data_IF_287696571828
#
_entry.id   IF_287696571828
#
_cell.length_a   1.000
_cell.length_b   1.000
_cell.length_c   1.000
_cell.angle_alpha   90.00
_cell.angle_beta   90.00
_cell.angle_gamma   90.00
#
_symmetry.space_group_name_H-M   'P 1'
#
loop_
_entity.id
_entity.type
_entity.pdbx_description
1 polymer ?
2 polymer ?
3 non-polymer ?
#
# COMPACT_ATOMS: atom_id res chain seq x y z
N UNK A 22 -16.42 2.55 5.65
CA UNK A 22 -15.09 2.25 5.11
C UNK A 22 -14.07 2.33 6.20
N UNK A 23 -13.05 1.49 6.09
CA UNK A 23 -12.00 1.49 7.08
C UNK A 23 -12.41 0.79 8.35
N UNK A 24 -13.59 0.19 8.35
CA UNK A 24 -14.06 -0.52 9.52
C UNK A 24 -14.08 -1.96 9.10
N UNK A 25 -12.93 -2.62 9.26
CA UNK A 25 -12.78 -4.03 8.90
C UNK A 25 -13.86 -4.88 9.57
N UNK A 26 -14.66 -5.60 8.79
CA UNK A 26 -15.74 -6.48 9.23
C UNK A 26 -15.39 -7.57 10.24
N UNK A 27 -14.20 -8.13 10.18
CA UNK A 27 -13.84 -9.16 11.16
C UNK A 27 -13.13 -8.63 12.44
N UNK A 28 -12.92 -7.32 12.52
CA UNK A 28 -12.24 -6.71 13.65
C UNK A 28 -13.05 -5.55 14.20
N UNK A 29 -13.01 -4.41 13.50
CA UNK A 29 -13.76 -3.24 13.92
C UNK A 29 -15.21 -3.62 14.17
N UNK A 30 -15.90 -4.09 13.15
CA UNK A 30 -17.30 -4.48 13.26
C UNK A 30 -17.60 -5.41 14.42
N UNK A 31 -16.86 -6.50 14.51
CA UNK A 31 -17.05 -7.46 15.57
C UNK A 31 -16.63 -6.85 16.90
N UNK A 32 -15.91 -5.73 16.82
CA UNK A 32 -15.40 -5.01 17.99
C UNK A 32 -14.27 -5.81 18.60
N UNK A 33 -13.21 -5.99 17.82
CA UNK A 33 -12.05 -6.73 18.27
C UNK A 33 -10.78 -6.07 17.69
N UNK A 34 -9.72 -6.09 18.50
CA UNK A 34 -8.44 -5.53 18.13
C UNK A 34 -7.51 -6.60 17.54
N UNK A 35 -6.73 -6.22 16.53
CA UNK A 35 -5.80 -7.15 15.90
C UNK A 35 -4.48 -7.12 16.64
N UNK A 36 -3.69 -8.17 16.48
CA UNK A 36 -2.38 -8.29 17.14
C UNK A 36 -1.56 -7.02 17.32
N UNK A 37 -1.16 -6.40 16.21
CA UNK A 37 -0.31 -5.20 16.25
C UNK A 37 -0.96 -3.82 16.44
N UNK A 38 -2.28 -3.74 16.50
CA UNK A 38 -2.97 -2.46 16.66
C UNK A 38 -2.47 -1.62 17.83
N UNK A 39 -2.21 -2.28 18.95
CA UNK A 39 -1.72 -1.68 20.19
C UNK A 39 -0.58 -0.71 19.87
N UNK A 40 0.35 -1.14 19.03
CA UNK A 40 1.49 -0.34 18.61
C UNK A 40 1.09 1.01 18.04
N UNK A 41 0.09 1.02 17.17
CA UNK A 41 -0.37 2.25 16.55
C UNK A 41 -0.76 3.30 17.58
N UNK A 42 -1.71 2.98 18.45
CA UNK A 42 -2.15 3.92 19.46
C UNK A 42 -1.00 4.20 20.41
N UNK A 43 -0.27 3.17 20.77
CA UNK A 43 0.87 3.34 21.64
C UNK A 43 1.85 4.36 21.05
N UNK A 44 2.08 4.33 19.74
CA UNK A 44 2.99 5.27 19.11
C UNK A 44 2.38 6.66 19.02
N UNK A 45 1.05 6.71 19.04
CA UNK A 45 0.37 7.99 18.97
C UNK A 45 0.74 8.76 20.22
N UNK B 1 8.06 -7.62 2.29
CA UNK B 1 7.90 -7.04 3.64
C UNK B 1 8.99 -7.60 4.53
N UNK B 2 10.10 -6.87 4.66
CA UNK B 2 11.21 -7.33 5.49
C UNK B 2 10.80 -7.18 6.95
N UNK B 3 11.14 -8.19 7.75
CA UNK B 3 10.83 -8.22 9.18
C UNK B 3 9.34 -8.17 9.55
N UNK B 4 8.46 -8.36 8.57
CA UNK B 4 7.04 -8.33 8.84
C UNK B 4 6.53 -9.44 9.74
N UNK B 5 5.24 -9.75 9.61
CA UNK B 5 4.60 -10.79 10.41
C UNK B 5 3.35 -11.29 9.65
N UNK B 6 2.95 -12.54 9.89
CA UNK B 6 1.77 -13.10 9.22
C UNK B 6 0.51 -12.34 9.61
N UNK B 7 -0.21 -11.86 8.61
CA UNK B 7 -1.41 -11.09 8.82
C UNK B 7 -2.52 -11.96 9.34
N UNK B 8 -3.31 -11.44 10.28
CA UNK B 8 -4.43 -12.23 10.76
C UNK B 8 -5.40 -12.19 9.60
N UNK B 9 -6.24 -13.20 9.53
CA UNK B 9 -7.22 -13.30 8.48
C UNK B 9 -8.18 -12.12 8.53
N UNK B 10 -8.33 -11.43 7.42
CA UNK B 10 -9.26 -10.31 7.38
C UNK B 10 -8.67 -8.98 7.83
N UNK B 11 -7.37 -8.99 8.05
CA UNK B 11 -6.65 -7.80 8.50
C UNK B 11 -6.80 -6.61 7.54
N UNK B 12 -6.43 -6.79 6.28
CA UNK B 12 -6.57 -5.71 5.32
C UNK B 12 -7.54 -6.04 4.21
N UNK B 13 -8.83 -5.73 4.43
CA UNK B 13 -9.91 -5.98 3.47
C UNK B 13 -9.66 -5.31 2.11
N UNK B 14 -9.06 -4.13 2.15
CA UNK B 14 -8.76 -3.35 0.97
C UNK B 14 -7.60 -3.88 0.16
N UNK B 15 -6.87 -4.83 0.74
CA UNK B 15 -5.73 -5.40 0.04
C UNK B 15 -6.21 -5.96 -1.28
N UNK B 16 -5.48 -5.60 -2.32
CA UNK B 16 -5.74 -6.04 -3.68
C UNK B 16 -4.40 -6.47 -4.25
N UNK B 17 -4.38 -7.51 -5.11
CA UNK B 17 -3.13 -7.89 -5.72
C UNK B 17 -3.19 -7.85 -7.21
N UNK B 18 -2.27 -7.06 -7.77
CA UNK B 18 -2.15 -6.87 -9.22
C UNK B 18 -1.45 -8.07 -9.83
N UNK B 19 -2.08 -8.66 -10.83
CA UNK B 19 -1.53 -9.81 -11.52
C UNK B 19 -1.43 -9.67 -13.04
N UNK B 20 -0.33 -10.16 -13.59
CA UNK B 20 -0.18 -10.17 -15.03
C UNK B 20 -1.06 -11.39 -15.27
N UNK B 21 -2.00 -11.33 -16.22
CA UNK B 21 -2.88 -12.48 -16.44
C UNK B 21 -2.24 -13.76 -16.98
N UNK B 22 -1.43 -13.63 -18.04
CA UNK B 22 -0.76 -14.79 -18.63
C UNK B 22 0.64 -14.35 -19.02
N UNK B 23 1.69 -15.01 -18.46
CA UNK B 23 1.60 -16.11 -17.50
C UNK B 23 1.23 -15.53 -16.16
N UNK B 24 0.62 -16.33 -15.29
CA UNK B 24 0.25 -15.82 -13.97
C UNK B 24 1.50 -15.15 -13.39
N UNK B 25 1.32 -13.99 -12.76
CA UNK B 25 2.45 -13.26 -12.18
C UNK B 25 2.04 -12.10 -11.28
N UNK B 26 2.37 -12.18 -10.00
CA UNK B 26 2.04 -11.08 -9.08
C UNK B 26 2.90 -9.87 -9.44
N UNK B 27 2.30 -8.86 -10.02
CA UNK B 27 3.03 -7.67 -10.41
C UNK B 27 3.21 -6.67 -9.25
N UNK B 28 2.11 -6.33 -8.59
CA UNK B 28 2.16 -5.36 -7.53
C UNK B 28 1.01 -5.50 -6.54
N UNK B 29 1.01 -4.64 -5.53
CA UNK B 29 -0.05 -4.60 -4.55
C UNK B 29 -0.93 -3.45 -4.96
N UNK B 30 -2.03 -3.24 -4.25
CA UNK B 30 -2.95 -2.16 -4.59
C UNK B 30 -4.01 -2.16 -3.53
N UNK B 31 -4.83 -1.12 -3.46
CA UNK B 31 -5.89 -1.05 -2.46
C UNK B 31 -7.25 -0.76 -3.07
N UNK B 32 -8.29 -1.28 -2.42
CA UNK B 32 -9.68 -1.10 -2.86
C UNK B 32 -10.20 0.15 -2.15
N UNK B 33 -10.67 1.14 -2.89
CA UNK B 33 -11.15 2.37 -2.26
C UNK B 33 -12.60 2.73 -2.64
N UNK B 34 -13.34 1.71 -3.09
CA UNK B 34 -14.72 1.83 -3.53
C UNK B 34 -14.98 0.49 -4.22
N UNK B 35 -16.23 0.11 -4.44
CA UNK B 35 -16.48 -1.19 -5.06
C UNK B 35 -16.10 -1.31 -6.52
N UNK B 36 -15.63 -0.22 -7.11
CA UNK B 36 -15.17 -0.30 -8.49
C UNK B 36 -13.89 0.53 -8.78
N UNK B 37 -13.21 1.00 -7.74
CA UNK B 37 -11.97 1.75 -7.94
C UNK B 37 -10.85 1.22 -7.07
N UNK B 38 -9.71 0.98 -7.72
CA UNK B 38 -8.51 0.48 -7.07
C UNK B 38 -7.45 1.55 -7.23
N UNK B 39 -6.61 1.69 -6.19
CA UNK B 39 -5.55 2.68 -6.12
C UNK B 39 -4.22 1.93 -6.10
N UNK B 40 -3.32 2.34 -7.00
CA UNK B 40 -2.00 1.72 -7.12
C UNK B 40 -0.97 2.71 -7.70
N UNK B 41 0.31 2.30 -7.69
CA UNK B 41 1.39 3.14 -8.20
C UNK B 41 1.50 3.02 -9.71
N UNK B 42 1.82 4.14 -10.37
CA UNK B 42 1.97 4.17 -11.82
C UNK B 42 3.06 3.24 -12.33
N UNK B 43 4.21 3.22 -11.66
CA UNK B 43 5.29 2.35 -12.12
C UNK B 43 4.97 0.87 -12.13
N UNK B 44 3.80 0.46 -11.63
CA UNK B 44 3.42 -0.96 -11.68
C UNK B 44 2.75 -1.21 -13.03
N UNK B 45 2.48 -0.13 -13.74
CA UNK B 45 1.82 -0.22 -15.03
C UNK B 45 2.63 0.45 -16.14
N UNK B 46 3.46 1.43 -15.80
CA UNK B 46 4.25 2.14 -16.80
C UNK B 46 5.59 2.57 -16.28
N UNK B 47 6.65 1.91 -16.75
CA UNK B 47 8.02 2.23 -16.33
C UNK B 47 8.98 1.88 -17.43
N UNK B 48 9.12 2.76 -18.44
CA UNK B 48 10.01 2.60 -19.61
C UNK B 48 11.46 2.24 -19.29
N UNK B 49 12.01 2.72 -18.15
CA UNK B 49 13.40 2.35 -17.86
C UNK B 49 13.62 0.84 -17.93
N UNK B 50 12.57 0.06 -17.73
CA UNK B 50 12.63 -1.39 -17.81
C UNK B 50 11.48 -1.74 -18.77
N UNK B 51 11.41 -1.06 -19.91
CA UNK B 51 10.32 -1.23 -20.90
C UNK B 51 9.07 -1.97 -20.42
N UNK B 52 8.27 -1.24 -19.63
CA UNK B 52 7.03 -1.73 -19.03
C UNK B 52 5.91 -0.73 -19.32
N UNK B 53 4.92 -1.16 -20.09
CA UNK B 53 3.77 -0.32 -20.49
C UNK B 53 2.55 -1.26 -20.56
N UNK B 54 1.98 -1.57 -19.39
CA UNK B 54 0.82 -2.46 -19.31
C UNK B 54 -0.50 -1.83 -19.71
N UNK B 55 -1.27 -2.59 -20.47
CA UNK B 55 -2.59 -2.19 -20.94
C UNK B 55 -3.59 -2.88 -20.02
N UNK B 56 -4.88 -2.65 -20.25
CA UNK B 56 -5.92 -3.29 -19.46
C UNK B 56 -5.98 -4.78 -19.75
N UNK B 57 -5.85 -5.10 -21.04
CA UNK B 57 -5.91 -6.49 -21.52
C UNK B 57 -4.77 -7.36 -21.01
N UNK B 58 -3.79 -6.73 -20.37
CA UNK B 58 -2.64 -7.45 -19.85
C UNK B 58 -2.68 -7.56 -18.34
N UNK B 59 -3.69 -6.93 -17.75
CA UNK B 59 -3.84 -6.96 -16.32
C UNK B 59 -5.13 -7.63 -15.88
N UNK B 60 -5.11 -8.11 -14.65
CA UNK B 60 -6.23 -8.78 -14.03
C UNK B 60 -6.01 -8.58 -12.54
N UNK B 61 -7.07 -8.41 -11.77
CA UNK B 61 -6.93 -8.19 -10.31
C UNK B 61 -7.57 -9.31 -9.51
N UNK B 62 -7.05 -9.56 -8.32
CA UNK B 62 -7.60 -10.57 -7.42
C UNK B 62 -7.72 -9.86 -6.08
N UNK B 63 -8.89 -9.96 -5.46
CA UNK B 63 -9.20 -9.30 -4.19
C UNK B 63 -9.62 -10.30 -3.12
N UNK B 64 -9.51 -9.93 -1.86
CA UNK B 64 -9.90 -10.83 -0.79
C UNK B 64 -9.03 -12.05 -0.54
N UNK B 65 -7.79 -12.05 -0.99
CA UNK B 65 -6.91 -13.21 -0.76
C UNK B 65 -6.10 -13.17 0.53
N UNK B 66 -5.45 -14.27 0.86
CA UNK B 66 -4.60 -14.34 2.06
C UNK B 66 -3.23 -14.92 1.68
N UNK B 67 -3.24 -16.10 1.07
CA UNK B 67 -2.04 -16.77 0.61
C UNK B 67 -1.62 -16.12 -0.71
N UNK B 68 -0.36 -16.28 -1.10
CA UNK B 68 0.12 -15.70 -2.35
C UNK B 68 -0.01 -16.64 -3.56
N UNK B 69 -0.27 -17.92 -3.28
CA UNK B 69 -0.39 -18.94 -4.33
C UNK B 69 -1.81 -19.47 -4.53
N UNK B 70 -2.29 -20.23 -3.55
CA UNK B 70 -3.61 -20.85 -3.60
C UNK B 70 -4.76 -19.89 -3.91
N UNK B 71 -5.85 -20.46 -4.40
CA UNK B 71 -7.04 -19.71 -4.77
C UNK B 71 -8.04 -19.72 -3.59
N UNK B 72 -8.38 -18.53 -3.09
CA UNK B 72 -9.33 -18.40 -1.97
C UNK B 72 -10.75 -18.58 -2.51
N UNK B 73 -11.19 -19.82 -2.69
CA UNK B 73 -12.50 -20.08 -3.27
C UNK B 73 -13.80 -19.46 -2.70
N UNK B 74 -13.98 -19.46 -1.38
CA UNK B 74 -15.21 -18.87 -0.84
C UNK B 74 -14.99 -17.44 -0.40
N UNK B 75 -13.78 -16.93 -0.62
CA UNK B 75 -13.41 -15.58 -0.20
C UNK B 75 -12.99 -14.64 -1.34
N UNK B 76 -12.05 -15.11 -2.15
CA UNK B 76 -11.48 -14.37 -3.27
C UNK B 76 -12.46 -13.91 -4.32
N UNK B 77 -12.10 -12.83 -5.01
CA UNK B 77 -12.93 -12.27 -6.07
C UNK B 77 -12.08 -11.70 -7.20
N UNK B 78 -11.88 -12.50 -8.23
CA UNK B 78 -11.10 -12.07 -9.39
C UNK B 78 -11.95 -11.13 -10.24
N UNK B 79 -11.36 -10.05 -10.73
CA UNK B 79 -12.08 -9.07 -11.54
C UNK B 79 -11.10 -8.43 -12.50
N UNK B 80 -11.60 -7.98 -13.64
CA UNK B 80 -10.73 -7.37 -14.63
C UNK B 80 -10.92 -5.86 -14.66
N UNK B 81 -9.86 -5.16 -15.02
CA UNK B 81 -9.92 -3.72 -15.09
C UNK B 81 -10.72 -3.42 -16.33
N UNK B 82 -11.06 -2.17 -16.51
CA UNK B 82 -11.86 -1.72 -17.62
C UNK B 82 -11.20 -0.47 -18.19
N UNK B 83 -10.31 0.12 -17.40
CA UNK B 83 -9.61 1.32 -17.82
C UNK B 83 -8.55 1.68 -16.76
N UNK B 84 -7.46 2.29 -17.20
CA UNK B 84 -6.36 2.69 -16.31
C UNK B 84 -6.15 4.18 -16.37
N UNK B 85 -5.82 4.77 -15.23
CA UNK B 85 -5.57 6.20 -15.14
C UNK B 85 -4.26 6.49 -14.41
N UNK B 86 -3.29 7.00 -15.15
CA UNK B 86 -1.98 7.34 -14.58
C UNK B 86 -1.83 8.87 -14.50
N UNK B 87 -1.38 9.37 -13.37
CA UNK B 87 -1.26 10.80 -13.19
C UNK B 87 -0.39 11.47 -14.24
N UNK B 88 -0.96 12.46 -14.95
CA UNK B 88 -0.40 13.29 -16.01
C UNK B 88 0.99 13.83 -15.74
N UNK B 89 1.25 14.16 -14.48
CA UNK B 89 2.55 14.71 -14.08
C UNK B 89 3.50 13.72 -13.37
N UNK B 90 3.23 12.43 -13.53
CA UNK B 90 4.03 11.34 -12.97
C UNK B 90 5.42 11.49 -13.53
N UNK B 91 6.43 11.49 -12.68
CA UNK B 91 7.79 11.69 -13.11
C UNK B 91 8.57 10.39 -13.04
N UNK B 92 8.79 9.73 -14.18
CA UNK B 92 9.54 8.45 -14.17
C UNK B 92 11.05 8.56 -14.40
N UNK B 93 11.46 9.61 -15.08
CA UNK B 93 12.87 9.80 -15.34
C UNK B 93 13.43 10.84 -14.40
N UNK B 94 13.37 10.61 -13.09
CA UNK B 94 13.91 11.61 -12.16
C UNK B 94 13.73 11.28 -10.70
N UNK B 95 12.48 11.17 -10.25
CA UNK B 95 12.24 10.86 -8.83
C UNK B 95 10.90 10.23 -8.53
N UNK B 96 10.33 9.53 -9.51
CA UNK B 96 9.02 8.89 -9.31
C UNK B 96 7.99 9.81 -8.66
N UNK B 97 7.94 11.06 -9.12
CA UNK B 97 7.00 12.04 -8.56
C UNK B 97 5.59 11.79 -9.07
N UNK B 98 4.62 11.79 -8.16
CA UNK B 98 3.22 11.54 -8.52
C UNK B 98 3.08 10.14 -9.07
N UNK B 99 3.64 9.18 -8.34
CA UNK B 99 3.56 7.78 -8.71
C UNK B 99 2.19 7.35 -8.20
N UNK B 100 1.16 7.56 -9.03
CA UNK B 100 -0.22 7.19 -8.68
C UNK B 100 -1.08 6.87 -9.89
N UNK B 101 -1.91 5.84 -9.75
CA UNK B 101 -2.74 5.40 -10.85
C UNK B 101 -4.02 4.84 -10.31
N UNK B 102 -5.09 5.00 -11.07
CA UNK B 102 -6.39 4.45 -10.68
C UNK B 102 -6.75 3.34 -11.67
N UNK B 103 -7.23 2.23 -11.14
CA UNK B 103 -7.64 1.10 -11.94
C UNK B 103 -9.15 0.97 -11.78
N UNK B 104 -9.90 1.20 -12.87
CA UNK B 104 -11.36 1.09 -12.84
C UNK B 104 -11.74 -0.33 -13.19
N UNK B 105 -12.32 -1.08 -12.24
CA UNK B 105 -12.70 -2.46 -12.50
C UNK B 105 -13.88 -2.48 -13.46
N UNK B 106 -14.02 -3.59 -14.19
CA UNK B 106 -15.09 -3.76 -15.17
C UNK B 106 -16.46 -3.97 -14.56
N UNK B 107 -16.49 -4.80 -13.52
CA UNK B 107 -17.74 -5.13 -12.82
C UNK B 107 -17.55 -4.84 -11.32
N UNK B 108 -18.39 -3.93 -10.74
CA UNK B 108 -18.32 -3.58 -9.32
C UNK B 108 -18.23 -4.83 -8.44
N UNK B 109 -17.18 -4.92 -7.64
CA UNK B 109 -16.99 -6.07 -6.78
C UNK B 109 -18.03 -6.07 -5.69
N UNK B 110 -18.45 -7.25 -5.25
CA UNK B 110 -19.43 -7.28 -4.20
C UNK B 110 -18.76 -7.52 -2.87
N UNK B 111 -18.93 -6.55 -1.98
CA UNK B 111 -18.36 -6.56 -0.65
C UNK B 111 -18.66 -7.80 0.12
N UNK B 112 -17.78 -8.13 1.05
CA UNK B 112 -17.93 -9.28 1.90
C UNK B 112 -17.19 -9.01 3.19
N UNK B 113 -16.89 -10.06 3.96
CA UNK B 113 -16.19 -9.93 5.25
C UNK B 113 -14.67 -9.95 5.03
N UNK B 114 -14.28 -10.16 3.77
CA UNK B 114 -12.90 -10.22 3.39
C UNK B 114 -12.58 -9.22 2.29
N UNK B 115 -13.53 -8.36 1.93
CA UNK B 115 -13.34 -7.37 0.88
C UNK B 115 -14.09 -6.10 1.27
N UNK B 116 -13.37 -5.03 1.62
CA UNK B 116 -14.04 -3.81 2.05
C UNK B 116 -13.14 -2.59 1.85
N UNK B 117 -13.67 -1.51 1.27
CA UNK B 117 -13.00 -0.24 0.97
C UNK B 117 -12.34 0.49 2.12
N UNK B 118 -11.17 1.04 1.82
CA UNK B 118 -10.33 1.81 2.75
C UNK B 118 -10.77 3.26 2.57
N UNK B 119 -10.63 4.06 3.60
CA UNK B 119 -11.06 5.45 3.51
C UNK B 119 -9.95 6.36 3.03
N UNK B 120 -10.29 7.36 2.22
CA UNK B 120 -9.31 8.32 1.75
C UNK B 120 -9.20 9.37 2.87
N UNK B 121 -8.01 9.95 3.07
CA UNK B 121 -7.86 10.95 4.14
C UNK B 121 -8.50 12.30 3.88
N UNK B 122 -8.96 12.94 4.94
CA UNK B 122 -9.54 14.29 4.84
C UNK B 122 -8.57 15.17 5.62
N UNK B 123 -8.56 16.48 5.32
CA UNK B 123 -7.66 17.41 5.99
C UNK B 123 -7.51 17.23 7.50
N UNK B 124 -8.62 17.05 8.21
CA UNK B 124 -8.55 16.85 9.66
C UNK B 124 -7.68 15.62 9.91
N UNK B 125 -8.14 14.46 9.48
CA UNK B 125 -7.41 13.21 9.69
C UNK B 125 -5.96 13.29 9.18
N UNK B 126 -5.79 13.82 7.97
CA UNK B 126 -4.47 13.95 7.38
C UNK B 126 -3.61 14.85 8.26
N UNK B 127 -4.22 15.88 8.86
CA UNK B 127 -3.52 16.85 9.71
C UNK B 127 -3.19 16.39 11.13
N UNK B 128 -4.09 15.64 11.71
CA UNK B 128 -3.89 15.20 13.06
C UNK B 128 -3.01 13.96 13.08
N UNK B 129 -3.10 13.16 12.01
CA UNK B 129 -2.32 11.91 11.89
C UNK B 129 -0.91 11.99 11.29
N UNK B 130 -0.76 12.61 10.12
CA UNK B 130 0.57 12.71 9.49
C UNK B 130 1.57 13.48 10.34
N UNK B 131 2.08 12.82 11.40
CA UNK B 131 3.09 13.41 12.32
C UNK B 131 4.15 12.41 12.73
N UNK B 132 5.40 12.83 12.47
CA UNK B 132 6.62 12.08 12.73
C UNK B 132 6.55 11.33 14.03
N UNK B 133 6.81 10.03 13.98
CA UNK B 133 6.76 9.24 15.20
C UNK B 133 5.55 8.36 15.17
N UNK B 134 4.49 8.84 14.54
CA UNK B 134 3.28 8.04 14.44
C UNK B 134 3.51 6.95 13.42
N UNK B 135 3.28 5.71 13.83
CA UNK B 135 3.48 4.56 12.95
C UNK B 135 2.25 4.23 12.11
N UNK B 136 2.47 3.97 10.83
CA UNK B 136 1.38 3.58 9.94
C UNK B 136 1.50 2.08 9.77
N UNK B 137 0.74 1.49 8.85
CA UNK B 137 0.81 0.04 8.61
C UNK B 137 0.97 -0.26 7.12
N UNK B 138 1.89 -1.18 6.81
CA UNK B 138 2.15 -1.60 5.44
C UNK B 138 1.92 -3.10 5.34
N UNK B 139 1.28 -3.52 4.26
CA UNK B 139 1.00 -4.91 4.06
C UNK B 139 1.43 -5.31 2.68
N UNK B 140 1.76 -6.59 2.49
CA UNK B 140 2.20 -7.05 1.18
C UNK B 140 2.82 -8.44 1.11
N UNK B 141 3.02 -8.93 -0.10
CA UNK B 141 3.59 -10.26 -0.31
C UNK B 141 5.02 -10.26 -0.89
N UNK B 142 5.60 -9.08 -1.05
CA UNK B 142 6.94 -8.96 -1.60
C UNK B 142 8.07 -9.79 -0.98
N UNK B 143 9.27 -9.57 -1.51
CA UNK B 143 10.50 -10.26 -1.09
C UNK B 143 10.73 -10.27 0.43
N UNK B 144 10.85 -11.47 1.01
CA UNK B 144 11.10 -11.66 2.44
C UNK B 144 12.35 -10.90 2.85
N UNK B 145 13.10 -10.48 1.85
CA UNK B 145 14.34 -9.73 1.98
C UNK B 145 14.78 -9.52 0.52
N UNK B 146 15.87 -8.79 0.30
CA UNK B 146 16.33 -8.53 -1.05
C UNK B 146 17.27 -9.55 -1.66
N UNK B 147 17.16 -9.68 -2.97
CA UNK B 147 18.01 -10.59 -3.71
C UNK B 147 19.40 -9.95 -3.83
N UNK B 155 12.20 -15.83 -1.28
CA UNK B 155 11.75 -14.50 -0.88
C UNK B 155 10.24 -14.22 -1.11
N UNK B 156 9.49 -15.19 -1.61
CA UNK B 156 8.06 -14.98 -1.85
C UNK B 156 7.13 -15.57 -0.80
N UNK B 157 6.68 -14.71 0.16
CA UNK B 157 5.79 -15.04 1.28
C UNK B 157 4.55 -15.86 0.93
N UNK B 158 4.19 -16.73 1.87
CA UNK B 158 3.03 -17.61 1.73
C UNK B 158 1.72 -16.89 2.09
N UNK B 159 1.68 -16.32 3.29
CA UNK B 159 0.52 -15.59 3.78
C UNK B 159 0.80 -14.08 3.73
N UNK B 160 -0.26 -13.27 3.61
CA UNK B 160 -0.11 -11.81 3.58
C UNK B 160 0.65 -11.35 4.82
N UNK B 161 1.72 -10.59 4.58
CA UNK B 161 2.56 -10.07 5.65
C UNK B 161 2.11 -8.68 6.05
N UNK B 162 2.41 -8.31 7.30
CA UNK B 162 2.07 -7.01 7.84
C UNK B 162 3.24 -6.47 8.64
N UNK B 163 3.37 -5.14 8.69
CA UNK B 163 4.41 -4.47 9.48
C UNK B 163 4.02 -3.00 9.72
N UNK B 164 4.12 -2.54 10.97
CA UNK B 164 3.81 -1.16 11.29
C UNK B 164 5.14 -0.35 11.25
N UNK B 165 5.13 0.81 10.59
CA UNK B 165 6.33 1.65 10.44
C UNK B 165 6.15 3.10 10.94
N UNK B 166 7.16 3.69 11.57
CA UNK B 166 6.99 5.06 12.06
C UNK B 166 7.35 6.10 11.00
N UNK B 167 6.54 7.15 10.88
CA UNK B 167 6.81 8.22 9.92
C UNK B 167 8.06 8.98 10.37
N UNK B 168 8.87 9.48 9.43
CA UNK B 168 10.08 10.19 9.79
C UNK B 168 10.06 11.61 9.24
N UNK B 169 10.75 12.50 9.97
CA UNK B 169 10.82 13.91 9.67
C UNK B 169 11.33 14.17 8.28
N UNK B 170 10.70 15.12 7.58
CA UNK B 170 11.09 15.44 6.21
C UNK B 170 12.57 15.70 6.01
N UNK B 171 13.20 16.51 6.90
CA UNK B 171 14.63 16.76 6.70
C UNK B 171 15.38 15.43 6.62
N UNK B 172 15.19 14.58 7.62
CA UNK B 172 15.84 13.29 7.65
C UNK B 172 15.60 12.57 6.33
N UNK B 173 14.35 12.50 5.87
CA UNK B 173 14.06 11.84 4.58
C UNK B 173 14.89 12.41 3.45
N UNK B 174 14.85 13.73 3.28
CA UNK B 174 15.57 14.38 2.20
C UNK B 174 17.07 14.17 2.28
N UNK B 175 17.60 14.12 3.49
CA UNK B 175 19.03 13.96 3.67
C UNK B 175 19.56 12.58 3.28
N UNK B 176 18.71 11.57 3.42
CA UNK B 176 19.09 10.19 3.14
C UNK B 176 19.00 9.78 1.68
N UNK B 177 19.26 10.67 0.74
CA UNK B 177 19.17 10.27 -0.65
C UNK B 177 19.52 11.42 -1.55
N UNK B 178 20.12 11.08 -2.67
CA UNK B 178 20.53 12.07 -3.64
C UNK B 178 19.32 12.48 -4.45
N UNK B 179 18.31 11.62 -4.47
CA UNK B 179 17.10 11.87 -5.24
C UNK B 179 16.25 13.03 -4.76
N UNK B 180 15.73 13.78 -5.71
CA UNK B 180 14.93 14.96 -5.44
C UNK B 180 13.58 14.64 -4.84
N UNK B 181 13.46 14.77 -3.51
CA UNK B 181 12.18 14.52 -2.84
C UNK B 181 11.24 15.71 -3.05
N UNK B 182 10.01 15.40 -3.44
CA UNK B 182 8.98 16.40 -3.71
C UNK B 182 7.86 16.25 -2.69
N UNK B 183 7.09 17.30 -2.51
CA UNK B 183 5.99 17.27 -1.55
C UNK B 183 4.96 16.15 -1.77
N UNK B 184 5.01 15.49 -2.91
CA UNK B 184 4.06 14.44 -3.17
C UNK B 184 4.48 13.09 -2.63
N UNK B 185 5.35 13.09 -1.63
CA UNK B 185 5.82 11.84 -1.07
C UNK B 185 6.43 12.03 0.30
N UNK B 186 6.19 11.08 1.19
CA UNK B 186 6.75 11.12 2.53
C UNK B 186 7.63 9.90 2.67
N UNK B 187 8.13 9.61 3.85
CA UNK B 187 9.02 8.46 4.01
C UNK B 187 8.90 7.92 5.41
N UNK B 188 9.10 6.62 5.60
CA UNK B 188 8.99 6.07 6.95
C UNK B 188 9.89 4.88 7.15
N UNK B 189 10.13 4.57 8.41
CA UNK B 189 10.97 3.46 8.76
C UNK B 189 11.73 3.84 10.03
N UNK B 190 12.32 2.83 10.66
CA UNK B 190 13.08 3.06 11.87
C UNK B 190 14.45 3.66 11.50
N UNK B 191 15.04 4.32 12.49
CA UNK B 191 16.34 4.97 12.41
C UNK B 191 17.43 4.01 12.89
N UNK B 192 18.68 4.18 12.41
CA UNK B 192 19.81 3.32 12.80
C UNK B 192 20.03 3.50 14.30
N UNK B 193 19.51 2.59 15.11
CA UNK B 193 19.70 2.74 16.54
C UNK B 193 18.47 2.45 17.37
N UNK B 194 17.28 2.56 16.78
CA UNK B 194 16.06 2.32 17.55
C UNK B 194 15.89 0.87 17.97
N UNK B 195 16.65 -0.02 17.33
CA UNK B 195 16.60 -1.43 17.67
C UNK B 195 15.27 -2.07 17.30
N UNK B 196 14.89 -1.88 16.05
CA UNK B 196 13.65 -2.39 15.51
C UNK B 196 13.88 -2.27 14.01
N UNK B 197 13.29 -3.16 13.23
CA UNK B 197 13.49 -3.08 11.78
C UNK B 197 12.21 -3.35 11.02
N UNK B 198 12.29 -3.36 9.69
CA UNK B 198 11.12 -3.62 8.88
C UNK B 198 11.09 -2.68 7.70
N UNK B 199 10.39 -3.07 6.64
CA UNK B 199 10.30 -2.24 5.45
C UNK B 199 9.56 -2.97 4.31
N UNK B 200 8.81 -2.22 3.50
CA UNK B 200 8.13 -2.78 2.35
C UNK B 200 9.31 -3.04 1.47
N UNK B 201 9.08 -3.64 0.33
CA UNK B 201 10.16 -3.93 -0.56
C UNK B 201 9.52 -4.09 -1.90
N UNK B 202 10.32 -4.03 -2.95
CA UNK B 202 9.82 -4.19 -4.31
C UNK B 202 8.76 -5.30 -4.32
N UNK B 203 7.75 -5.16 -5.16
CA UNK B 203 6.74 -6.19 -5.15
C UNK B 203 5.64 -5.79 -4.19
N UNK B 204 6.02 -5.21 -3.05
CA UNK B 204 5.04 -4.69 -2.10
C UNK B 204 4.40 -3.44 -2.74
N UNK B 205 5.09 -2.89 -3.75
CA UNK B 205 4.71 -1.69 -4.52
C UNK B 205 3.23 -1.54 -4.88
N UNK B 206 2.71 -0.32 -4.78
CA UNK B 206 1.31 -0.09 -5.07
C UNK B 206 0.44 -0.40 -3.86
N UNK B 207 1.02 -1.02 -2.84
CA UNK B 207 0.29 -1.35 -1.63
C UNK B 207 -0.04 -0.15 -0.75
N UNK B 208 -0.92 -0.31 0.25
CA UNK B 208 -1.27 0.79 1.13
C UNK B 208 -0.45 0.98 2.41
N UNK B 209 -0.26 2.23 2.80
CA UNK B 209 0.44 2.55 4.02
C UNK B 209 -0.72 3.20 4.76
N UNK B 210 -1.42 2.44 5.58
CA UNK B 210 -2.59 2.99 6.28
C UNK B 210 -2.39 3.34 7.75
N UNK B 211 -3.24 4.22 8.26
CA UNK B 211 -3.13 4.61 9.67
C UNK B 211 -4.50 4.62 10.25
N UNK B 212 -4.62 4.08 11.47
CA UNK B 212 -5.89 4.02 12.20
C UNK B 212 -6.23 5.26 13.01
N UNK B 213 -7.39 5.84 12.73
CA UNK B 213 -7.83 7.02 13.44
C UNK B 213 -8.62 6.65 14.66
N UNK B 214 -8.24 7.21 15.82
CA UNK B 214 -8.94 6.93 17.09
C UNK B 214 -10.22 7.77 17.25
N UNK B 215 -10.40 8.79 16.40
CA UNK B 215 -11.61 9.62 16.46
C UNK B 215 -12.79 8.78 16.05
N UNK B 216 -12.67 8.13 14.89
CA UNK B 216 -13.73 7.27 14.37
C UNK B 216 -13.39 5.79 14.23
N UNK B 217 -12.30 5.35 14.84
CA UNK B 217 -11.90 3.95 14.80
C UNK B 217 -11.84 3.31 13.41
N UNK B 218 -11.55 4.12 12.39
CA UNK B 218 -11.47 3.60 11.04
C UNK B 218 -10.11 3.83 10.36
N UNK B 219 -9.75 2.92 9.48
CA UNK B 219 -8.50 2.95 8.76
C UNK B 219 -8.42 3.83 7.55
N UNK B 220 -7.56 4.84 7.60
CA UNK B 220 -7.40 5.72 6.46
C UNK B 220 -6.10 5.35 5.74
N UNK B 221 -6.10 5.47 4.42
CA UNK B 221 -4.91 5.18 3.66
C UNK B 221 -4.16 6.49 3.54
N UNK B 222 -2.91 6.51 4.00
CA UNK B 222 -2.06 7.70 3.93
C UNK B 222 -1.02 7.70 2.79
N UNK B 223 -0.46 6.55 2.45
CA UNK B 223 0.51 6.51 1.37
C UNK B 223 0.44 5.22 0.59
N UNK B 224 1.08 5.20 -0.58
CA UNK B 224 1.15 4.03 -1.47
C UNK B 224 2.61 3.66 -1.57
N UNK B 225 2.99 2.42 -1.29
CA UNK B 225 4.41 2.03 -1.39
C UNK B 225 4.92 2.40 -2.79
N UNK B 226 5.93 3.29 -2.84
CA UNK B 226 6.46 3.79 -4.12
C UNK B 226 7.87 3.28 -4.45
N UNK B 227 8.88 3.91 -3.87
CA UNK B 227 10.27 3.52 -4.14
C UNK B 227 11.14 3.40 -2.90
N UNK B 228 12.43 3.26 -3.11
CA UNK B 228 13.32 3.12 -1.99
C UNK B 228 14.63 2.61 -2.52
N UNK B 229 15.63 2.55 -1.66
CA UNK B 229 16.91 2.06 -2.06
C UNK B 229 17.15 0.82 -1.20
N UNK B 230 17.02 -0.33 -1.83
CA UNK B 230 17.21 -1.57 -1.12
C UNK B 230 15.95 -1.99 -0.38
N UNK B 231 16.12 -2.68 0.74
CA UNK B 231 15.00 -3.16 1.54
C UNK B 231 15.58 -3.52 2.89
N UNK B 232 15.29 -2.67 3.86
CA UNK B 232 15.75 -2.76 5.25
C UNK B 232 17.23 -2.38 5.37
N UNK B 233 17.70 -1.58 4.40
CA UNK B 233 19.08 -1.10 4.42
C UNK B 233 19.13 -0.15 5.62
N UNK B 234 20.26 -0.11 6.32
CA UNK B 234 20.37 0.81 7.45
C UNK B 234 20.55 2.21 6.91
N UNK B 235 19.94 3.18 7.58
CA UNK B 235 20.11 4.54 7.11
C UNK B 235 19.39 4.88 5.83
N UNK B 236 18.46 4.04 5.40
CA UNK B 236 17.66 4.33 4.21
C UNK B 236 16.20 4.12 4.60
N UNK B 237 15.30 4.90 4.04
CA UNK B 237 13.90 4.80 4.38
C UNK B 237 13.09 4.70 3.12
N UNK B 238 11.96 4.02 3.22
CA UNK B 238 11.12 3.82 2.05
C UNK B 238 10.27 5.01 1.82
N UNK B 239 10.00 5.31 0.56
CA UNK B 239 9.16 6.44 0.23
C UNK B 239 7.79 5.97 -0.22
N UNK B 240 6.78 6.78 0.05
CA UNK B 240 5.41 6.43 -0.29
C UNK B 240 4.76 7.61 -1.00
N UNK B 241 3.86 7.35 -1.94
CA UNK B 241 3.19 8.46 -2.61
C UNK B 241 2.33 9.05 -1.50
N UNK B 242 2.19 10.36 -1.51
CA UNK B 242 1.41 11.07 -0.52
C UNK B 242 -0.02 11.17 -1.03
N UNK B 243 -0.87 10.24 -0.63
CA UNK B 243 -2.25 10.21 -1.11
C UNK B 243 -3.05 11.46 -0.91
N UNK B 244 -2.95 12.04 0.28
CA UNK B 244 -3.71 13.25 0.51
C UNK B 244 -3.34 14.39 -0.45
N UNK B 245 -2.05 14.67 -0.61
CA UNK B 245 -1.68 15.76 -1.50
C UNK B 245 -2.13 15.43 -2.90
N UNK B 246 -2.55 14.19 -3.12
CA UNK B 246 -3.02 13.79 -4.42
C UNK B 246 -4.52 13.54 -4.53
N UNK B 247 -5.27 13.89 -3.48
CA UNK B 247 -6.73 13.69 -3.47
C UNK B 247 -7.40 14.86 -4.23
N UNK B 249 -7.43 15.27 -7.68
CA UNK B 249 -7.19 14.10 -8.53
C UNK B 249 -7.65 12.78 -7.83
N UNK B 252 -11.28 13.33 -8.74
CA UNK B 252 -11.24 14.01 -10.03
C UNK B 252 -11.35 13.08 -11.27
N UNK B 253 -10.71 11.91 -11.21
CA UNK B 253 -10.79 10.98 -12.34
C UNK B 253 -12.03 10.12 -12.17
N UNK B 254 -12.37 9.86 -10.91
CA UNK B 254 -13.54 9.06 -10.56
C UNK B 254 -14.81 9.81 -10.99
#
# INVERSE_FOLDING_TARGET
>A
TSEDHFQPFFNEKTFGAGEADCGLRPLFEKKQVQDQTEKELFESYIEGR
>B
IVEGQDAEVGLSPWQVMLFRKSPQELLCGASLISDRWVLTAAHCLLYPPWDKNFTVDDLLVRIGKHSRTRYERKVEKISMLDKIYIHPRYNWKENLDRDIALLKLKRPIELSDYIHPVCLPDKQTAAKLLHAGFKGRVTGWGNRRETWTTSVAEVQPSVLQVVNLPLVERPVCKASTRIRITDNMFCAGYKPGEGKRGDACEGDSGGPFVMKSPYNNRWYQMGIVSWGEGCDRDGKYGFYTHVFRLKKWIQKVIDRLGS
#
